data_IF_092028666032
#
_entry.id   IF_092028666032
#
_cell.length_a   1.000
_cell.length_b   1.000
_cell.length_c   1.000
_cell.angle_alpha   90.00
_cell.angle_beta   90.00
_cell.angle_gamma   90.00
#
_symmetry.space_group_name_H-M   'P 1'
#
loop_
_entity.id
_entity.type
_entity.pdbx_description
1 polymer ?
#
# COMPACT_ATOMS: atom_id res chain seq x y z
N UNK A 1 -2.70 -1.82 -28.26
CA UNK A 1 -4.32 -1.30 -27.37
C UNK A 1 -4.67 0.58 -27.18
N UNK A 2 -5.75 0.90 -27.13
CA UNK A 2 -5.83 2.03 -27.01
C UNK A 2 -5.83 2.38 -25.88
N UNK A 3 -5.25 3.39 -25.40
CA UNK A 3 -5.33 3.73 -23.97
C UNK A 3 -6.03 5.25 -23.73
N UNK A 4 -6.91 5.88 -22.74
CA UNK A 4 -7.69 7.17 -22.71
C UNK A 4 -7.38 7.73 -21.14
N UNK A 5 -6.01 8.88 -21.52
CA UNK A 5 -5.98 9.09 -19.75
C UNK A 5 -6.79 10.47 -19.35
N UNK A 6 -7.59 10.76 -18.72
CA UNK A 6 -8.25 12.06 -18.53
C UNK A 6 -8.06 12.76 -16.66
N UNK A 7 -8.10 14.64 -16.92
CA UNK A 7 -7.36 14.86 -16.02
C UNK A 7 -6.14 14.72 -15.73
N UNK A 8 -5.27 15.03 -17.01
CA UNK A 8 -3.30 14.99 -16.88
C UNK A 8 -3.45 16.85 -17.03
N UNK A 9 -2.57 16.96 -16.11
CA UNK A 9 -1.83 18.43 -16.41
C UNK A 9 -1.71 18.74 -17.90
N UNK A 10 -2.24 19.52 -18.29
CA UNK A 10 -1.51 20.46 -19.83
C UNK A 10 -0.20 20.58 -19.68
N UNK A 11 0.63 21.42 -19.16
CA UNK A 11 1.53 21.85 -19.00
C UNK A 11 2.51 20.19 -18.80
N UNK A 12 2.37 19.56 -18.20
CA UNK A 12 3.17 18.30 -17.84
C UNK A 12 3.35 17.56 -18.97
N UNK A 13 1.65 17.43 -19.37
CA UNK A 13 1.85 16.64 -21.35
C UNK A 13 2.49 17.35 -22.22
N UNK A 14 2.76 18.46 -21.74
CA UNK A 14 3.51 19.26 -22.95
C UNK A 14 4.69 18.90 -23.00
N UNK A 15 4.96 19.57 -21.85
CA UNK A 15 6.66 19.01 -21.39
C UNK A 15 7.19 17.53 -21.98
N UNK A 16 6.80 16.53 -21.67
CA UNK A 16 6.53 15.53 -21.95
C UNK A 16 6.71 14.94 -23.31
N UNK A 17 5.54 15.87 -24.05
CA UNK A 17 5.50 15.60 -25.52
C UNK A 17 6.89 15.82 -25.84
N UNK A 18 7.42 17.41 -25.51
CA UNK A 18 8.37 18.16 -26.23
C UNK A 18 9.57 17.29 -26.02
N UNK A 19 10.16 16.57 -24.98
CA UNK A 19 10.72 15.57 -24.34
C UNK A 19 11.25 14.39 -24.82
N UNK A 20 10.05 13.99 -25.46
CA UNK A 20 9.85 12.63 -26.58
C UNK A 20 10.16 12.95 -27.75
N UNK A 21 9.84 14.19 -28.47
CA UNK A 21 10.45 14.30 -29.76
C UNK A 21 11.87 14.67 -29.67
N UNK A 22 12.00 15.30 -29.32
CA UNK A 22 13.69 15.76 -28.46
C UNK A 22 14.72 14.56 -28.95
N UNK A 23 13.98 13.27 -27.82
CA UNK A 23 14.40 12.13 -27.79
C UNK A 23 14.91 11.59 -29.77
N UNK A 24 13.93 11.38 -30.33
CA UNK A 24 13.70 11.13 -31.39
C UNK A 24 12.58 9.98 -31.46
N UNK A 25 11.76 9.65 -29.86
CA UNK A 25 10.50 8.79 -29.50
C UNK A 25 9.01 9.68 -29.76
N UNK A 26 8.65 8.72 -30.82
CA UNK A 26 6.84 8.82 -30.70
C UNK A 26 5.91 9.07 -29.07
N UNK A 27 5.46 9.72 -28.79
CA UNK A 27 4.39 9.79 -27.66
C UNK A 27 4.00 8.04 -27.03
N UNK A 28 3.95 7.07 -27.82
CA UNK A 28 3.72 6.24 -27.17
C UNK A 28 4.79 5.41 -26.58
N UNK A 29 5.91 5.81 -27.63
CA UNK A 29 7.28 4.50 -27.16
C UNK A 29 7.45 5.55 -25.63
N UNK A 30 7.21 6.75 -25.42
CA UNK A 30 7.69 8.08 -24.17
C UNK A 30 7.02 7.23 -23.69
N UNK A 31 5.59 7.00 -23.30
CA UNK A 31 4.87 6.34 -22.46
C UNK A 31 5.10 4.85 -21.85
N UNK A 32 4.86 3.95 -22.85
CA UNK A 32 6.30 2.58 -22.64
C UNK A 32 7.41 2.98 -21.68
N UNK A 33 8.16 3.21 -22.19
CA UNK A 33 9.50 3.48 -21.70
C UNK A 33 9.24 4.29 -19.76
N UNK A 34 8.18 5.10 -19.70
CA UNK A 34 7.57 5.63 -18.35
C UNK A 34 7.30 4.85 -17.51
N UNK A 35 6.75 3.64 -18.15
CA UNK A 35 5.86 3.02 -17.30
C UNK A 35 6.52 2.13 -16.96
N UNK A 36 7.54 1.42 -17.72
CA UNK A 36 8.80 0.50 -17.57
C UNK A 36 10.05 0.90 -16.32
N UNK A 37 9.82 2.33 -16.52
CA UNK A 37 11.11 2.94 -15.36
C UNK A 37 9.95 3.12 -14.08
N UNK A 38 8.88 3.22 -14.03
CA UNK A 38 7.91 3.73 -13.31
C UNK A 38 7.82 1.50 -12.55
N UNK A 39 7.53 0.95 -13.48
CA UNK A 39 7.76 -0.96 -12.86
C UNK A 39 8.94 -0.87 -11.94
N UNK A 40 9.97 -0.32 -13.19
CA UNK A 40 11.84 -0.94 -12.84
C UNK A 40 12.32 0.08 -11.38
N UNK A 41 11.56 1.39 -11.15
CA UNK A 41 12.15 1.86 -10.23
C UNK A 41 11.25 1.38 -8.78
N UNK A 42 10.21 0.89 -8.35
CA UNK A 42 10.05 -0.13 -7.70
C UNK A 42 10.97 -1.38 -7.72
N UNK A 43 12.31 -1.09 -7.24
CA UNK A 43 13.06 -1.78 -7.35
C UNK A 43 13.28 -2.79 -6.14
N UNK A 44 13.35 -3.60 -5.99
CA UNK A 44 11.95 -4.80 -5.77
C UNK A 44 12.22 -6.16 -4.25
N UNK A 45 13.06 -5.84 -3.82
CA UNK A 45 13.57 -6.77 -2.82
C UNK A 45 12.50 -6.76 -1.71
N UNK A 46 12.22 -5.41 -1.15
CA UNK A 46 11.25 -5.11 -0.18
C UNK A 46 9.77 -5.42 -0.68
N UNK A 47 9.60 -4.72 -2.16
CA UNK A 47 8.10 -5.03 -2.84
C UNK A 47 8.22 -6.89 -2.85
N UNK A 48 9.13 -6.92 -4.04
CA UNK A 48 8.80 -8.87 -4.13
C UNK A 48 8.79 -9.59 -2.79
N UNK A 49 9.03 -9.18 -1.39
CA UNK A 49 8.97 -9.91 -0.05
C UNK A 49 7.62 -9.64 -0.12
N UNK A 50 7.14 -8.05 0.08
CA UNK A 50 5.76 -7.77 -0.33
C UNK A 50 4.71 -8.73 -0.66
N UNK A 51 4.78 -8.92 -1.74
CA UNK A 51 4.11 -9.57 -2.98
C UNK A 51 4.04 -10.54 -2.37
N UNK A 52 4.86 -11.73 -2.45
CA UNK A 52 4.89 -12.63 -1.75
C UNK A 52 4.20 -12.89 -0.30
N UNK A 53 4.64 -12.28 0.55
CA UNK A 53 3.73 -12.18 2.30
C UNK A 53 2.06 -11.93 1.74
N UNK A 54 1.78 -11.05 0.94
CA UNK A 54 0.67 -10.45 0.51
C UNK A 54 -0.11 -11.84 0.02
N UNK A 55 0.47 -12.90 -0.86
CA UNK A 55 0.37 -13.74 -1.59
C UNK A 55 0.11 -14.87 -0.42
N UNK A 56 0.66 -15.03 -0.02
CA UNK A 56 0.83 -15.89 1.22
C UNK A 56 -0.22 -16.03 1.97
N UNK A 57 -0.33 -14.32 2.74
CA UNK A 57 -1.40 -13.87 3.55
C UNK A 57 -2.97 -14.40 2.68
N UNK A 58 -3.49 -14.08 1.82
CA UNK A 58 -4.64 -14.19 0.88
C UNK A 58 -4.71 -15.91 0.69
N UNK A 59 -3.72 -16.35 0.37
CA UNK A 59 -4.48 -18.05 0.23
C UNK A 59 -4.49 -18.87 1.47
N UNK A 60 -4.21 -18.56 2.76
CA UNK A 60 -3.94 -18.78 4.26
C UNK A 60 -5.04 -18.24 5.21
N UNK A 61 -5.90 -17.02 4.07
CA UNK A 61 -6.48 -16.46 5.12
C UNK A 61 -8.14 -17.13 6.06
N UNK A 62 -8.76 -17.48 4.79
CA UNK A 62 -9.59 -18.21 5.08
C UNK A 62 -8.97 -20.03 6.04
N UNK A 63 -7.90 -20.50 5.94
CA UNK A 63 -7.32 -21.17 7.03
C UNK A 63 -7.36 -20.68 8.39
N UNK A 64 -6.54 -19.37 8.60
CA UNK A 64 -5.93 -18.93 9.18
C UNK A 64 -7.26 -17.97 10.71
N UNK A 65 -8.10 -17.71 9.77
CA UNK A 65 -9.42 -17.17 10.81
C UNK A 65 -10.39 -18.43 10.67
N UNK A 66 -10.26 -19.54 10.20
CA UNK A 66 -10.99 -20.74 11.20
C UNK A 66 -10.47 -21.80 11.95
N UNK A 67 -9.11 -21.27 11.93
CA UNK A 67 -7.81 -22.37 12.92
C UNK A 67 -7.66 -21.64 14.15
N UNK A 68 -7.31 -20.16 13.93
CA UNK A 68 -6.55 -19.22 14.81
C UNK A 68 -7.09 -18.31 15.17
N UNK A 69 -7.93 -18.61 16.29
CA UNK A 69 -8.71 -17.63 17.40
C UNK A 69 -7.50 -17.16 18.19
N UNK A 70 -7.79 -16.02 18.73
CA UNK A 70 -6.98 -15.05 19.14
C UNK A 70 -4.98 -15.33 19.48
N UNK A 71 -4.71 -15.92 18.24
CA UNK A 71 -3.24 -16.22 17.88
C UNK A 71 -2.56 -14.79 16.65
N UNK A 72 -1.83 -14.61 17.11
CA UNK A 72 -0.67 -13.93 16.11
C UNK A 72 -0.34 -14.99 14.85
N UNK A 73 -0.19 -14.67 13.98
CA UNK A 73 0.08 -15.23 12.89
C UNK A 73 1.16 -14.04 12.04
N UNK A 74 1.90 -14.41 12.00
CA UNK A 74 3.36 -14.09 11.24
C UNK A 74 3.76 -14.95 10.02
N UNK A 75 3.85 -14.03 8.70
CA UNK A 75 4.04 -14.03 7.75
C UNK A 75 5.27 -13.41 7.37
N UNK A 76 6.51 -14.14 6.98
CA UNK A 76 7.44 -12.99 5.99
C UNK A 76 8.53 -14.13 5.34
N UNK A 77 8.92 -13.49 4.13
CA UNK A 77 9.47 -14.21 2.93
C UNK A 77 8.36 -14.96 1.89
N UNK A 78 7.14 -14.76 2.53
CA UNK A 78 6.17 -15.22 1.15
C UNK A 78 5.71 -17.12 1.94
N UNK A 79 6.26 -17.15 3.50
CA UNK A 79 5.70 -18.38 4.36
C UNK A 79 5.49 -17.55 5.88
N UNK A 80 4.46 -19.10 6.21
CA UNK A 80 3.99 -18.77 7.36
C UNK A 80 5.35 -19.18 8.54
N UNK A 81 6.10 -18.09 9.02
CA UNK A 81 6.77 -18.29 10.06
C UNK A 81 6.43 -18.94 11.16
N UNK A 82 5.02 -18.69 11.89
CA UNK A 82 4.98 -19.07 12.99
C UNK A 82 3.58 -18.42 13.31
N UNK A 83 3.03 -19.93 14.48
CA UNK A 83 1.38 -18.84 15.12
C UNK A 83 2.13 -18.73 16.43
N UNK A 84 1.61 -17.24 17.10
CA UNK A 84 2.26 -16.83 18.57
C UNK A 84 1.20 -16.95 19.18
N UNK A 85 1.27 -16.51 20.68
CA UNK A 85 -0.24 -16.10 21.67
C UNK A 85 0.08 -14.84 22.16
N UNK A 86 1.51 -14.58 21.92
CA UNK A 86 2.20 -12.82 22.59
C UNK A 86 2.96 -12.20 21.44
N UNK A 87 2.38 -10.96 21.22
CA UNK A 87 2.96 -10.29 20.15
C UNK A 87 5.11 -9.85 20.88
N UNK A 88 4.89 -10.26 22.04
CA UNK A 88 6.50 -10.06 22.07
C UNK A 88 7.34 -11.28 21.69
N UNK A 89 6.84 -12.61 21.94
CA UNK A 89 6.85 -13.36 20.96
C UNK A 89 7.40 -13.25 19.60
N UNK A 90 6.11 -12.59 18.78
CA UNK A 90 6.28 -12.36 17.20
C UNK A 90 7.65 -11.21 16.96
N UNK A 91 8.18 -10.34 18.12
CA UNK A 91 8.89 -9.09 18.05
C UNK A 91 9.92 -9.85 18.35
N UNK A 92 10.66 -11.04 18.97
CA UNK A 92 11.78 -10.97 19.12
C UNK A 92 12.24 -12.47 17.64
N UNK A 93 11.13 -12.89 17.50
CA UNK A 93 11.13 -13.70 16.23
C UNK A 93 11.49 -13.15 14.91
N UNK A 94 10.81 -11.96 14.58
CA UNK A 94 11.26 -10.73 13.34
C UNK A 94 12.59 -10.56 13.67
N UNK A 95 13.29 -9.82 15.29
CA UNK A 95 14.39 -9.74 15.50
C UNK A 95 15.60 -10.76 15.01
N UNK A 96 15.10 -11.96 15.13
CA UNK A 96 16.11 -13.07 15.00
C UNK A 96 16.26 -13.83 13.67
N UNK A 97 15.08 -12.91 12.46
CA UNK A 97 14.83 -13.16 11.01
C UNK A 97 15.50 -12.33 10.30
N UNK A 98 15.68 -11.35 10.96
CA UNK A 98 16.43 -10.13 10.17
C UNK A 98 15.43 -9.90 9.12
N UNK A 99 14.10 -9.70 9.09
CA UNK A 99 13.46 -9.68 7.49
C UNK A 99 12.84 -8.14 7.96
N UNK A 100 12.78 -8.01 6.51
CA UNK A 100 12.58 -6.33 5.87
C UNK A 100 11.16 -6.44 6.24
N UNK A 101 10.22 -7.26 6.00
CA UNK A 101 8.87 -6.90 5.63
C UNK A 101 8.10 -8.14 6.14
N UNK A 102 7.18 -7.90 7.30
CA UNK A 102 6.67 -9.15 7.65
C UNK A 102 5.12 -8.82 7.71
N UNK A 103 4.17 -9.54 7.68
CA UNK A 103 2.17 -9.59 8.18
C UNK A 103 2.48 -10.30 9.02
N UNK A 104 2.05 -8.87 10.54
CA UNK A 104 1.38 -9.63 11.66
C UNK A 104 0.09 -9.45 11.94
N UNK A 105 -0.79 -10.49 11.61
CA UNK A 105 -2.41 -10.70 11.67
C UNK A 105 -2.92 -11.38 12.97
N UNK A 106 -3.69 -10.83 13.69
CA UNK A 106 -4.59 -11.31 14.91
C UNK A 106 -6.25 -11.39 14.46
N UNK A 107 -6.86 -12.34 14.44
CA UNK A 107 -8.52 -12.38 13.86
C UNK A 107 -9.09 -11.99 14.90
N UNK A 108 -8.55 -12.03 15.92
CA UNK A 108 -9.56 -11.73 17.32
C UNK A 108 -9.49 -10.10 17.35
N UNK A 109 -8.00 -9.63 17.32
CA UNK A 109 -7.64 -8.36 17.57
C UNK A 109 -8.11 -7.13 16.35
N UNK A 110 -8.14 -7.98 14.96
CA UNK A 110 -7.84 -7.16 13.81
C UNK A 110 -9.65 -7.28 12.95
N UNK A 111 -10.22 -8.41 13.82
CA UNK A 111 -11.60 -8.29 12.82
C UNK A 111 -13.00 -7.48 13.44
N UNK A 112 -12.48 -6.56 14.93
CA UNK A 112 -13.18 -5.89 15.42
C UNK A 112 -13.05 -4.26 14.43
N UNK A 113 -12.16 -3.71 13.41
CA UNK A 113 -12.32 -2.94 12.74
C UNK A 113 -13.01 -2.88 11.59
N UNK A 114 -14.10 -2.57 12.15
CA UNK A 114 -15.15 -2.15 11.10
C UNK A 114 -14.53 -1.46 10.09
N UNK A 115 -15.11 -2.05 8.80
CA UNK A 115 -13.89 -1.61 7.73
C UNK A 115 -13.81 0.12 7.44
N UNK A 116 -12.54 0.38 8.16
CA UNK A 116 -12.44 2.05 8.54
C UNK A 116 -12.70 2.79 6.76
N UNK A 117 -13.79 3.30 6.87
CA UNK A 117 -13.86 4.33 5.04
C UNK A 117 -12.53 5.11 4.89
N UNK A 118 -12.04 4.45 3.70
CA UNK A 118 -11.35 5.12 3.14
C UNK A 118 -11.06 6.96 3.35
N UNK A 119 -10.55 7.17 4.27
CA UNK A 119 -10.29 8.97 4.33
C UNK A 119 -9.98 9.85 3.51
N UNK A 120 -10.90 9.16 2.29
CA UNK A 120 -10.58 9.95 1.38
C UNK A 120 -11.37 11.48 0.97
N UNK A 121 -12.57 11.41 1.88
CA UNK A 121 -13.35 12.99 1.88
C UNK A 121 -13.26 13.52 3.26
N UNK A 122 -12.58 14.65 3.01
CA UNK A 122 -12.90 15.47 4.31
C UNK A 122 -11.60 16.07 5.03
N UNK A 123 -10.20 16.16 5.13
CA UNK A 123 -9.50 17.38 5.67
C UNK A 123 -10.25 18.50 5.84
N UNK A 124 -10.88 19.02 4.66
CA UNK A 124 -11.28 20.47 4.96
C UNK A 124 -12.49 20.98 5.49
N UNK A 125 -13.80 19.96 6.25
CA UNK A 125 -14.76 20.36 6.90
C UNK A 125 -14.32 20.54 8.21
N UNK A 126 -12.98 19.78 8.83
CA UNK A 126 -12.99 19.27 10.25
C UNK A 126 -12.29 21.14 10.52
N UNK A 127 -11.90 21.63 9.36
CA UNK A 127 -10.91 22.80 10.07
C UNK A 127 -12.02 23.74 9.64
N UNK A 128 -12.97 23.64 9.12
CA UNK A 128 -13.85 24.63 8.54
C UNK A 128 -14.81 25.11 9.48
N UNK A 129 -15.04 24.46 10.37
CA UNK A 129 -16.22 24.58 12.03
C UNK A 129 -15.15 25.05 12.21
N UNK A 130 -13.74 25.69 13.17
CA UNK A 130 -13.68 25.60 14.28
C UNK A 130 -13.04 27.28 14.04
N UNK A 131 -13.10 27.53 12.80
CA UNK A 131 -12.90 28.95 12.01
C UNK A 131 -14.22 29.64 12.31
N UNK A 132 -15.50 28.74 11.98
CA UNK A 132 -16.81 29.93 12.47
C UNK A 132 -17.14 30.14 13.47
N UNK A 133 -16.54 29.52 14.81
CA UNK A 133 -17.37 29.41 15.97
C UNK A 133 -16.44 30.58 16.79
N UNK A 134 -15.20 30.83 16.43
CA UNK A 134 -14.86 32.31 16.58
C UNK A 134 -14.87 33.49 16.47
N UNK A 135 -15.66 33.81 15.43
CA UNK A 135 -16.47 35.09 15.17
C UNK A 135 -17.38 35.80 15.58
N UNK A 136 -18.29 35.19 16.49
CA UNK A 136 -19.52 35.59 17.08
C UNK A 136 -19.60 35.78 18.99
N UNK A 137 -18.89 36.28 19.26
CA UNK A 137 -18.76 37.28 20.57
C UNK A 137 -18.09 38.39 20.64
N UNK A 138 -19.05 39.86 20.86
CA UNK A 138 -18.52 40.92 21.07
C UNK A 138 -18.96 41.63 19.89
#
# INVERSE_FOLDING_TARGET
MTLVIKKIDEKKLREFKAEAIRRGLTLSEAIEQAIDLWLNKVNDKDEEERRMNNEAFQKMKDEILSKYHDKYVVIAKGQLIGVFDNAQEVAEELRKLNVRQAIVFNPSKDSNKREGEWLGGSLSSALARKANNRAGTI
#
